data_IF_586776051578
#
_entry.id   IF_586776051578
#
_cell.length_a   1.000
_cell.length_b   1.000
_cell.length_c   1.000
_cell.angle_alpha   90.00
_cell.angle_beta   90.00
_cell.angle_gamma   90.00
#
_symmetry.space_group_name_H-M   'P 1'
#
loop_
_entity.id
_entity.type
_entity.pdbx_description
1 polymer ?
#
# COMPACT_ATOMS: atom_id res chain seq x y z
N UNK A 1 19.75 16.93 29.51
CA UNK A 1 19.11 15.75 28.18
C UNK A 1 18.39 16.10 27.65
N UNK A 2 18.71 16.90 26.79
CA UNK A 2 17.37 17.27 25.45
C UNK A 2 16.88 16.30 24.94
N UNK A 3 15.40 15.43 25.26
CA UNK A 3 14.73 14.42 24.95
C UNK A 3 15.51 14.68 23.19
N UNK A 4 15.85 14.12 22.12
CA UNK A 4 15.56 14.39 20.83
C UNK A 4 14.42 13.22 20.00
N UNK A 5 13.18 13.95 20.75
CA UNK A 5 12.32 13.31 20.17
C UNK A 5 11.98 13.39 18.63
N UNK A 6 12.76 12.91 17.69
CA UNK A 6 12.81 12.87 16.36
C UNK A 6 11.23 13.00 15.89
N UNK A 7 10.80 14.46 15.36
CA UNK A 7 9.67 14.66 15.04
C UNK A 7 9.79 13.98 13.59
N UNK A 8 9.03 13.31 13.30
CA UNK A 8 8.73 12.35 12.06
C UNK A 8 8.29 13.15 11.20
N UNK A 9 9.36 13.50 9.82
CA UNK A 9 9.14 14.33 8.66
C UNK A 9 7.60 14.53 8.06
N UNK A 10 7.17 15.46 7.44
CA UNK A 10 5.90 15.15 7.19
C UNK A 10 5.64 14.31 5.70
N UNK A 11 6.95 14.51 4.90
CA UNK A 11 7.00 13.45 4.08
C UNK A 11 6.63 11.92 4.85
N UNK A 12 7.26 11.46 5.92
CA UNK A 12 7.03 10.10 6.60
C UNK A 12 5.88 9.84 6.96
N UNK A 13 4.67 11.03 7.71
CA UNK A 13 3.75 10.71 7.92
C UNK A 13 2.92 10.60 6.64
N UNK A 14 3.20 11.46 5.51
CA UNK A 14 2.18 11.29 4.52
C UNK A 14 2.57 10.07 3.74
N UNK A 15 3.59 9.34 3.55
CA UNK A 15 3.89 7.96 3.24
C UNK A 15 3.54 6.34 4.04
N UNK A 16 3.08 7.03 5.52
CA UNK A 16 2.70 5.99 6.25
C UNK A 16 1.19 6.00 6.10
N UNK A 17 0.96 7.57 5.87
CA UNK A 17 -0.83 7.36 5.34
C UNK A 17 -1.42 6.64 4.16
N UNK A 18 -0.39 7.35 2.91
CA UNK A 18 -0.73 6.32 1.46
C UNK A 18 -0.76 4.95 2.00
N UNK A 19 0.54 4.07 2.75
CA UNK A 19 0.09 2.92 3.00
C UNK A 19 -0.79 2.03 3.97
N UNK A 20 -1.27 2.50 4.73
CA UNK A 20 -2.28 2.90 5.69
C UNK A 20 -3.51 2.61 4.62
N UNK A 21 -3.77 3.71 3.65
CA UNK A 21 -5.11 3.64 2.56
C UNK A 21 -4.91 2.18 1.85
N UNK A 22 -3.56 1.98 1.07
CA UNK A 22 -3.80 0.92 0.31
C UNK A 22 -3.74 -0.53 1.46
N UNK A 23 -3.75 -0.43 2.50
CA UNK A 23 -3.67 -1.65 3.29
C UNK A 23 -5.15 -1.78 3.91
N UNK A 24 -5.80 -0.65 3.79
CA UNK A 24 -7.16 -1.06 4.01
C UNK A 24 -8.31 -1.60 2.43
N UNK A 25 -7.59 -1.68 1.63
CA UNK A 25 -7.97 -1.77 0.66
C UNK A 25 -7.84 -2.99 -0.45
N UNK A 26 -7.62 -3.34 0.34
CA UNK A 26 -6.91 -5.03 -0.47
C UNK A 26 -8.42 -6.10 -0.61
N UNK A 27 -8.75 -5.76 0.00
CA UNK A 27 -10.38 -6.60 0.52
C UNK A 27 -11.38 -6.37 -0.90
N UNK A 28 -10.89 -5.26 -1.29
CA UNK A 28 -12.36 -4.66 -2.39
C UNK A 28 -11.62 -4.73 -3.83
N UNK A 29 -9.82 -4.90 -3.93
CA UNK A 29 -9.33 -4.86 -5.01
C UNK A 29 -9.17 -6.35 -5.71
N UNK A 30 -9.85 -5.95 -7.15
CA UNK A 30 -9.95 -7.15 -8.05
C UNK A 30 -8.66 -7.33 -8.84
N UNK A 31 -7.37 -6.28 -8.70
CA UNK A 31 -6.75 -6.04 -9.95
C UNK A 31 -5.94 -4.63 -9.73
N UNK A 32 -4.40 -5.25 -10.11
CA UNK A 32 -3.62 -3.58 -9.68
C UNK A 32 -3.98 -2.90 -10.19
N UNK A 33 -4.26 -2.56 -11.47
CA UNK A 33 -5.05 -0.81 -11.76
C UNK A 33 -5.95 -0.45 -11.29
N UNK A 34 -6.90 -0.91 -9.98
CA UNK A 34 -7.51 -0.85 -8.91
C UNK A 34 -6.91 0.23 -7.80
N UNK A 35 -5.87 -0.31 -7.92
CA UNK A 35 -4.88 0.12 -6.43
C UNK A 35 -4.49 1.60 -6.34
N UNK A 36 -4.83 2.42 -5.44
CA UNK A 36 -4.42 3.60 -5.36
C UNK A 36 -2.32 3.56 -5.31
N UNK A 37 -1.82 4.57 -6.21
CA UNK A 37 -0.75 4.53 -6.77
C UNK A 37 -0.01 4.13 -4.81
N UNK A 38 1.44 3.45 -5.13
CA UNK A 38 2.25 3.49 -3.91
C UNK A 38 3.36 4.92 -4.12
N UNK A 39 3.70 4.68 -3.33
CA UNK A 39 5.36 6.08 -3.00
C UNK A 39 6.19 5.98 -4.26
N UNK A 40 6.50 5.03 -4.95
CA UNK A 40 7.31 4.63 -5.67
C UNK A 40 6.54 5.22 -7.39
N UNK A 41 5.26 4.58 -7.35
CA UNK A 41 4.85 5.40 -8.66
C UNK A 41 4.26 7.04 -8.27
N UNK A 42 4.39 7.44 -7.59
CA UNK A 42 3.89 8.70 -7.21
C UNK A 42 5.33 9.65 -7.19
N UNK A 43 6.36 8.90 -6.77
CA UNK A 43 7.87 9.62 -7.06
C UNK A 43 8.55 9.48 -8.69
N UNK A 44 7.78 8.22 -9.55
CA UNK A 44 7.72 8.32 -11.44
C UNK A 44 7.35 9.38 -11.89
N UNK A 45 5.91 9.55 -11.64
CA UNK A 45 4.60 10.37 -11.79
C UNK A 45 5.90 11.81 -11.80
N UNK A 46 6.07 12.15 -10.55
CA UNK A 46 7.18 13.79 -10.68
C UNK A 46 8.02 13.76 -11.44
N UNK A 47 8.70 12.46 -11.19
CA UNK A 47 10.12 12.83 -12.35
C UNK A 47 9.51 12.94 -13.24
N UNK A 48 8.40 12.07 -14.31
CA UNK A 48 7.77 12.50 -14.96
C UNK A 48 7.74 13.80 -15.81
N UNK A 49 6.80 14.57 -14.79
CA UNK A 49 6.22 15.89 -14.75
C UNK A 49 7.52 16.69 -14.75
N UNK A 50 9.20 16.07 -14.19
CA UNK A 50 10.39 17.33 -14.62
C UNK A 50 10.71 17.32 -15.32
N UNK A 51 11.05 16.18 -16.18
CA UNK A 51 11.28 15.59 -17.62
C UNK A 51 10.86 16.49 -18.62
N UNK A 52 9.04 16.87 -18.36
CA UNK A 52 8.54 17.68 -19.07
C UNK A 52 8.44 18.96 -19.12
N UNK A 53 8.89 19.55 -18.28
CA UNK A 53 9.48 20.73 -17.09
C UNK A 53 10.39 21.40 -17.91
N UNK A 54 11.53 20.38 -17.95
CA UNK A 54 12.38 20.86 -18.55
C UNK A 54 12.66 20.89 -20.42
N UNK A 55 11.87 19.80 -21.06
CA UNK A 55 11.49 19.81 -22.10
C UNK A 55 10.62 20.83 -22.44
N UNK A 56 9.64 21.85 -21.87
CA UNK A 56 9.27 22.96 -22.61
C UNK A 56 9.90 24.00 -22.06
N UNK A 57 10.84 24.00 -20.74
CA UNK A 57 12.26 25.35 -21.03
C UNK A 57 12.51 25.51 -21.72
N UNK A 58 12.14 24.74 -23.06
CA UNK A 58 13.86 24.72 -24.54
C UNK A 58 12.61 24.63 -24.99
N UNK A 59 11.44 24.85 -25.35
CA UNK A 59 10.76 24.82 -26.18
C UNK A 59 11.25 26.28 -27.68
N UNK A 60 11.69 26.82 -27.17
CA UNK A 60 11.67 28.05 -27.88
C UNK A 60 13.05 27.86 -27.96
N UNK A 61 14.07 27.05 -28.37
CA UNK A 61 15.56 26.82 -28.84
C UNK A 61 15.90 25.88 -30.21
N UNK A 62 16.23 26.22 -30.70
CA UNK A 62 16.60 25.64 -31.85
C UNK A 62 17.58 23.86 -31.73
N UNK A 63 17.96 24.40 -30.22
CA UNK A 63 18.53 23.30 -29.99
C UNK A 63 18.33 22.52 -28.84
N UNK A 64 17.83 21.18 -28.58
CA UNK A 64 17.21 21.06 -27.16
C UNK A 64 18.33 20.03 -26.67
N UNK A 65 18.78 20.02 -25.28
CA UNK A 65 19.80 19.27 -25.01
C UNK A 65 18.60 18.51 -23.67
N UNK A 66 18.38 16.81 -23.79
CA UNK A 66 17.40 16.35 -22.80
C UNK A 66 18.26 15.62 -21.84
N UNK A 67 18.23 15.19 -20.94
CA UNK A 67 18.59 14.13 -20.12
C UNK A 67 17.44 12.86 -20.83
N UNK A 68 18.19 11.82 -20.31
CA UNK A 68 17.88 10.73 -20.86
C UNK A 68 16.09 10.08 -20.42
N UNK A 69 15.38 9.96 -21.11
CA UNK A 69 13.97 9.92 -20.67
C UNK A 69 13.65 8.43 -19.42
N UNK A 70 14.79 7.98 -19.82
CA UNK A 70 14.54 6.31 -18.77
C UNK A 70 15.26 6.56 -17.11
N UNK A 71 15.85 7.85 -17.15
CA UNK A 71 15.59 8.34 -16.04
C UNK A 71 14.58 9.02 -15.24
N UNK A 72 13.53 9.05 -16.13
CA UNK A 72 12.30 10.13 -15.32
C UNK A 72 11.16 8.98 -15.39
N UNK A 73 11.18 8.29 -15.58
CA UNK A 73 9.95 7.24 -15.31
C UNK A 73 9.30 6.96 -16.61
N UNK A 74 10.00 6.88 -17.50
CA UNK A 74 9.56 6.18 -19.46
C UNK A 74 10.50 4.99 -19.76
N UNK A 75 9.44 4.15 -20.50
CA UNK A 75 10.91 3.32 -21.30
C UNK A 75 10.77 3.87 -22.80
N UNK A 76 12.06 3.17 -23.33
CA UNK A 76 11.84 3.15 -24.76
C UNK A 76 11.57 1.62 -25.08
N UNK A 77 10.97 1.44 -26.17
CA UNK A 77 11.03 -0.17 -26.55
C UNK A 77 10.88 0.20 -28.24
N UNK A 78 11.25 0.24 -29.39
CA UNK A 78 11.35 0.00 -30.63
C UNK A 78 11.13 1.51 -31.03
N UNK A 79 11.81 2.19 -30.40
CA UNK A 79 11.15 3.83 -30.73
C UNK A 79 9.70 4.46 -30.44
N UNK A 80 8.86 3.10 -29.77
CA UNK A 80 8.04 3.81 -28.84
C UNK A 80 7.91 4.20 -27.67
N UNK A 81 7.67 5.58 -26.75
CA UNK A 81 7.83 5.79 -25.59
C UNK A 81 6.36 5.15 -24.71
N UNK A 82 7.08 4.89 -23.60
CA UNK A 82 6.03 4.26 -22.56
C UNK A 82 6.11 4.76 -21.23
N UNK A 83 5.04 4.76 -20.83
CA UNK A 83 5.13 5.31 -19.22
C UNK A 83 5.50 4.01 -18.41
N UNK A 84 6.21 4.38 -17.59
CA UNK A 84 6.87 3.00 -16.26
C UNK A 84 5.85 3.67 -15.12
N UNK A 85 4.89 2.84 -14.92
CA UNK A 85 3.92 3.32 -13.90
C UNK A 85 4.50 2.88 -12.32
N UNK A 86 5.24 1.93 -12.21
CA UNK A 86 5.97 1.62 -11.16
C UNK A 86 7.32 0.25 -11.58
N UNK A 87 7.83 -0.17 -10.16
CA UNK A 87 8.81 -1.35 -10.56
C UNK A 87 8.38 -2.14 -11.06
N UNK A 88 9.04 -3.66 -11.79
CA UNK A 88 8.59 -4.58 -12.04
C UNK A 88 8.34 -5.60 -10.52
N UNK A 89 8.99 -5.30 -9.99
CA UNK A 89 9.29 -6.14 -8.18
C UNK A 89 7.96 -5.57 -7.30
N UNK A 90 7.39 -4.34 -7.79
CA UNK A 90 6.36 -3.85 -7.04
C UNK A 90 4.87 -4.06 -7.64
N UNK A 91 5.21 -4.03 -8.96
CA UNK A 91 3.73 -5.25 -9.61
C UNK A 91 3.66 -6.21 -9.14
N UNK A 92 4.92 -6.97 -9.23
CA UNK A 92 4.39 -8.43 -9.21
C UNK A 92 4.31 -8.79 -7.22
N UNK A 93 4.52 -7.66 -6.39
CA UNK A 93 4.30 -7.64 -4.98
C UNK A 93 2.76 -7.62 -5.09
N UNK A 94 2.65 -6.74 -5.42
CA UNK A 94 0.85 -6.42 -5.76
C UNK A 94 0.03 -7.11 -6.26
N UNK A 95 0.46 -7.74 -7.30
CA UNK A 95 -0.36 -9.21 -7.98
C UNK A 95 -0.20 -10.54 -7.10
N UNK A 96 0.62 -10.41 -6.58
CA UNK A 96 0.89 -11.80 -5.15
C UNK A 96 -0.28 -11.33 -4.62
N UNK A 97 -0.31 -10.22 -3.75
CA UNK A 97 -1.15 -9.76 -2.55
C UNK A 97 -2.63 -9.88 -3.04
N UNK A 98 -2.69 -9.14 -4.23
CA UNK A 98 -4.16 -9.34 -4.53
C UNK A 98 -4.53 -11.11 -4.71
N UNK A 99 -3.48 -11.93 -5.23
CA UNK A 99 -3.20 -12.82 -5.60
C UNK A 99 -4.38 -14.23 -3.99
N UNK A 100 -3.21 -13.42 -2.88
CA UNK A 100 -3.85 -13.89 -1.65
C UNK A 100 -5.08 -13.35 -1.56
N UNK A 101 -5.51 -12.35 -1.61
CA UNK A 101 -6.76 -11.87 -0.90
C UNK A 101 -8.09 -12.24 -1.71
N UNK A 102 -7.97 -12.79 -3.03
CA UNK A 102 -9.10 -13.34 -4.39
C UNK A 102 -9.02 -14.78 -4.31
N UNK A 103 -8.06 -15.22 -4.24
CA UNK A 103 -7.77 -16.48 -4.96
C UNK A 103 -7.24 -17.66 -3.70
N UNK A 104 -8.04 -18.45 -3.10
CA UNK A 104 -8.18 -19.46 -2.25
C UNK A 104 -8.29 -21.17 -2.29
N UNK A 105 -8.53 -21.88 -1.21
CA UNK A 105 -9.52 -23.03 -1.51
C UNK A 105 -10.92 -22.93 -1.43
N UNK A 106 -11.40 -24.07 -1.59
CA UNK A 106 -13.23 -23.92 -1.36
C UNK A 106 -13.38 -25.57 -0.42
N UNK A 107 -12.18 -25.97 0.61
CA UNK A 107 -12.55 -27.01 1.36
C UNK A 107 -13.26 -27.24 1.97
N UNK A 108 -14.66 -28.44 2.25
CA UNK A 108 -15.57 -28.60 2.84
C UNK A 108 -14.58 -29.17 4.11
N UNK A 109 -13.66 -30.04 4.36
CA UNK A 109 -12.94 -31.23 4.61
C UNK A 109 -12.46 -29.73 6.31
N UNK A 110 -12.22 -28.51 6.85
CA UNK A 110 -11.78 -27.94 7.30
C UNK A 110 -10.09 -27.56 7.04
N UNK A 111 -9.77 -28.13 5.73
CA UNK A 111 -8.67 -28.15 5.08
C UNK A 111 -7.28 -28.88 6.29
N UNK A 112 -7.85 -29.64 6.62
CA UNK A 112 -7.03 -31.02 7.17
C UNK A 112 -6.16 -31.89 6.47
N UNK A 113 -6.11 -32.06 4.81
CA UNK A 113 -5.19 -33.02 4.09
C UNK A 113 -4.81 -32.21 2.99
N UNK A 114 -4.09 -32.66 2.52
CA UNK A 114 -3.26 -32.62 1.61
C UNK A 114 -4.28 -32.37 0.26
N UNK A 115 -5.77 -32.79 0.35
CA UNK A 115 -6.41 -32.07 -0.94
C UNK A 115 -6.67 -30.86 -0.72
N UNK A 116 -6.21 -29.89 0.23
CA UNK A 116 -6.18 -28.33 -0.15
C UNK A 116 -4.98 -28.28 -0.99
N UNK A 117 -5.60 -27.54 -1.48
CA UNK A 117 -4.27 -26.55 -2.73
C UNK A 117 -3.38 -25.66 -1.45
N UNK A 118 -4.04 -25.16 -0.63
CA UNK A 118 -2.84 -24.16 0.71
C UNK A 118 -2.11 -24.89 1.29
N UNK A 119 -2.74 -26.15 2.06
CA UNK A 119 -1.75 -27.12 2.76
C UNK A 119 -0.57 -27.68 2.10
N UNK A 120 -1.22 -28.42 0.89
CA UNK A 120 -0.24 -28.68 -0.38
C UNK A 120 0.95 -28.40 -0.83
N UNK A 121 0.58 -26.93 -1.28
CA UNK A 121 1.72 -25.48 -1.66
C UNK A 121 2.45 -25.71 -0.28
N UNK A 122 3.14 -26.00 0.09
CA UNK A 122 4.59 -26.13 1.06
C UNK A 122 4.05 -24.94 2.10
N UNK A 123 3.69 -25.32 3.06
CA UNK A 123 3.38 -24.20 4.66
C UNK A 123 2.74 -22.84 3.61
N UNK A 124 1.38 -23.07 2.82
CA UNK A 124 0.80 -21.85 2.74
C UNK A 124 -0.57 -21.87 3.92
N UNK A 125 -0.27 -20.94 4.59
CA UNK A 125 -1.84 -20.83 5.06
C UNK A 125 -2.67 -20.58 4.59
N UNK A 126 -4.37 -21.07 4.71
CA UNK A 126 -5.38 -20.03 4.06
C UNK A 126 -6.00 -18.86 3.98
N UNK A 127 -5.58 -18.39 3.31
CA UNK A 127 -5.14 -16.60 2.93
C UNK A 127 -6.86 -16.24 3.68
N UNK A 128 -7.31 -14.49 3.42
CA UNK A 128 -8.73 -14.41 3.49
C UNK A 128 -8.90 -14.40 1.80
N UNK A 129 -9.14 -14.85 0.91
CA UNK A 129 -9.46 -15.80 -0.26
C UNK A 129 -10.08 -16.82 -0.60
N UNK A 130 -9.23 -17.45 0.78
CA UNK A 130 -9.97 -18.81 0.56
C UNK A 130 -11.97 -19.05 1.20
N UNK A 131 -12.61 -19.90 0.72
CA UNK A 131 -14.08 -19.94 1.24
C UNK A 131 -14.11 -21.34 1.45
N UNK A 132 -12.99 -21.76 2.33
CA UNK A 132 -13.04 -23.32 3.35
C UNK A 132 -14.07 -23.07 4.39
N UNK A 133 -14.83 -23.93 5.03
CA UNK A 133 -15.55 -24.46 5.91
C UNK A 133 -15.01 -25.05 6.95
N UNK A 134 -14.91 -24.34 8.63
CA UNK A 134 -14.13 -24.73 9.53
C UNK A 134 -12.48 -24.89 9.05
N UNK A 135 -12.12 -23.82 8.62
CA UNK A 135 -10.65 -23.89 8.37
C UNK A 135 -9.37 -24.43 9.58
N UNK A 136 -8.87 -25.38 9.85
CA UNK A 136 -7.99 -24.84 10.85
C UNK A 136 -6.70 -25.01 10.19
N UNK A 137 -6.26 -25.06 8.80
CA UNK A 137 -5.25 -24.22 8.43
C UNK A 137 -5.07 -22.64 8.64
N UNK A 138 -5.06 -22.36 9.76
CA UNK A 138 -5.08 -20.91 9.92
C UNK A 138 -3.76 -20.50 10.36
N UNK A 139 -3.28 -19.22 10.30
CA UNK A 139 -1.69 -19.07 10.42
C UNK A 139 -1.75 -18.63 11.96
N UNK A 140 -2.87 -18.78 12.91
CA UNK A 140 -3.16 -19.02 14.17
C UNK A 140 -2.86 -19.54 15.04
N UNK A 141 -3.31 -21.15 14.09
CA UNK A 141 -3.86 -21.92 14.95
C UNK A 141 -2.40 -22.94 15.54
N UNK A 142 -1.24 -22.42 14.95
CA UNK A 142 -0.07 -23.05 15.13
C UNK A 142 0.34 -23.10 17.08
N UNK A 143 -0.63 -22.71 17.91
CA UNK A 143 -0.45 -22.79 19.45
C UNK A 143 -0.66 -23.78 19.83
N UNK A 144 -2.13 -25.16 19.05
CA UNK A 144 -2.97 -25.88 20.06
C UNK A 144 -2.46 -27.22 19.56
N UNK A 145 -1.27 -27.40 19.42
CA UNK A 145 -0.66 -28.74 19.08
C UNK A 145 0.69 -29.24 19.56
N UNK A 146 0.75 -28.71 20.90
CA UNK A 146 1.68 -29.68 21.64
C UNK A 146 0.79 -30.09 23.08
N UNK A 147 0.06 -31.29 22.71
CA UNK A 147 -0.96 -32.04 23.56
C UNK A 147 0.32 -32.86 24.14
N UNK A 148 0.55 -33.48 25.38
CA UNK A 148 -0.51 -33.79 26.21
C UNK A 148 0.12 -33.40 27.65
N UNK A 149 -1.03 -32.68 28.06
CA UNK A 149 -1.10 -32.70 30.22
C UNK A 149 -2.39 -32.62 29.74
N UNK A 150 -3.28 -34.11 30.84
CA UNK A 150 -5.15 -33.74 31.26
C UNK A 150 -4.86 -33.74 32.79
N UNK A 151 -5.11 -32.76 33.02
CA UNK A 151 -6.01 -32.15 34.34
C UNK A 151 -6.63 -30.59 34.67
N UNK A 152 -7.34 -30.44 33.96
CA UNK A 152 -7.42 -28.95 34.29
C UNK A 152 -9.12 -29.32 34.11
N UNK A 153 -9.96 -29.67 35.12
CA UNK A 153 -11.25 -29.08 35.11
C UNK A 153 -11.59 -27.89 35.39
N UNK A 154 -12.21 -26.94 34.63
CA UNK A 154 -12.46 -25.35 35.38
C UNK A 154 -14.12 -25.29 34.33
N UNK A 155 -14.58 -25.25 35.36
CA UNK A 155 -16.00 -24.86 34.92
C UNK A 155 -16.92 -24.17 34.78
N UNK A 156 -17.50 -24.53 33.76
CA UNK A 156 -18.85 -23.37 33.28
C UNK A 156 -19.50 -22.37 33.95
N UNK A 157 -19.50 -21.48 32.99
CA UNK A 157 -19.89 -19.90 33.36
C UNK A 157 -20.28 -19.14 31.74
N UNK A 158 -21.78 -19.53 31.05
CA UNK A 158 -22.25 -18.56 30.73
C UNK A 158 -23.17 -17.42 31.34
N UNK A 159 -23.12 -16.45 31.15
CA UNK A 159 -23.67 -15.78 29.19
C UNK A 159 -24.44 -14.44 29.70
N UNK A 160 -24.33 -13.36 28.55
CA UNK A 160 -25.18 -12.02 28.37
C UNK A 160 -24.42 -10.72 28.91
N UNK A 161 -23.68 -9.63 28.34
CA UNK A 161 -24.08 -8.56 28.39
C UNK A 161 -24.46 -7.75 26.69
N UNK A 162 -25.95 -7.97 26.91
CA UNK A 162 -26.47 -6.60 25.83
C UNK A 162 -26.62 -5.82 25.96
N UNK A 163 -24.90 -4.85 24.12
CA UNK A 163 -24.70 -3.20 24.68
C UNK A 163 -25.81 -2.81 23.84
N UNK A 164 -26.97 -2.33 23.94
CA UNK A 164 -28.25 -1.61 22.85
C UNK A 164 -27.29 -0.09 22.93
N UNK A 165 -26.88 -0.38 21.29
CA UNK A 165 -26.78 1.50 20.90
C UNK A 165 -27.51 2.34 20.52
N UNK A 166 -28.13 3.33 21.12
CA UNK A 166 -28.80 4.09 20.43
C UNK A 166 -28.33 4.97 19.57
N UNK A 167 -28.41 5.13 17.89
CA UNK A 167 -28.05 5.49 17.46
C UNK A 167 -28.75 7.07 17.12
N UNK A 168 -28.67 8.07 17.37
CA UNK A 168 -29.21 9.28 16.88
C UNK A 168 -28.46 10.49 16.04
N UNK A 169 -28.71 11.27 15.42
CA UNK A 169 -28.82 12.91 15.65
C UNK A 169 -28.06 13.42 14.37
N UNK A 170 -28.17 13.95 13.15
CA UNK A 170 -27.95 15.20 12.15
C UNK A 170 -26.57 15.84 12.14
N UNK A 171 -26.50 15.53 11.03
CA UNK A 171 -25.45 16.18 10.51
C UNK A 171 -26.24 17.94 9.83
N UNK A 172 -25.74 18.83 10.59
CA UNK A 172 -25.59 20.05 10.63
C UNK A 172 -24.72 20.56 9.21
N UNK A 173 -25.37 21.47 8.34
CA UNK A 173 -24.73 21.56 7.54
C UNK A 173 -23.91 23.00 7.73
N UNK A 174 -22.59 23.15 7.96
CA UNK A 174 -21.96 24.33 8.03
C UNK A 174 -21.16 24.66 6.31
N UNK A 175 -21.63 25.78 6.29
CA UNK A 175 -21.01 26.23 4.34
C UNK A 175 -19.58 26.42 5.18
N UNK A 176 -18.80 26.18 4.25
CA UNK A 176 -17.36 26.56 4.31
C UNK A 176 -17.12 27.90 3.65
N UNK A 177 -16.71 29.09 3.98
CA UNK A 177 -16.39 30.54 3.41
C UNK A 177 -15.10 29.92 2.58
N UNK A 178 -15.32 29.95 1.13
CA UNK A 178 -14.10 29.63 -0.08
C UNK A 178 -13.41 31.00 0.25
N UNK A 179 -12.28 30.57 1.37
CA UNK A 179 -11.27 31.59 1.27
C UNK A 179 -10.18 31.51 0.00
N UNK A 180 -10.15 32.74 -0.41
CA UNK A 180 -9.14 32.97 -1.28
C UNK A 180 -8.06 33.53 -1.12
N UNK A 181 -6.97 32.68 -0.40
CA UNK A 181 -5.87 32.71 0.00
C UNK A 181 -4.62 32.37 -1.15
N UNK A 182 -4.25 33.00 -2.20
CA UNK A 182 -3.26 33.16 -3.06
C UNK A 182 -2.08 32.71 -1.73
N UNK A 183 -1.16 31.91 -1.49
CA UNK A 183 -0.02 31.75 -0.85
C UNK A 183 0.33 30.22 -0.54
N UNK A 184 -0.30 29.59 -1.06
CA UNK A 184 0.24 27.94 -0.93
C UNK A 184 1.19 27.81 -2.22
N UNK A 185 1.64 27.89 -3.06
CA UNK A 185 2.98 27.72 -3.48
C UNK A 185 4.13 28.03 -3.23
N UNK A 186 4.66 28.61 -1.70
CA UNK A 186 5.97 28.73 -1.98
C UNK A 186 6.50 27.69 -0.95
N UNK A 187 5.67 26.92 0.11
CA UNK A 187 5.95 26.10 0.83
C UNK A 187 6.41 24.23 0.23
N UNK A 188 5.22 24.51 -1.29
CA UNK A 188 5.54 22.99 -1.55
C UNK A 188 6.82 22.81 -2.26
N UNK A 189 7.75 24.13 -2.61
CA UNK A 189 9.16 24.30 -3.02
C UNK A 189 10.10 23.12 -2.22
N UNK A 190 9.71 24.45 -0.73
CA UNK A 190 11.03 24.16 0.36
C UNK A 190 11.05 22.49 0.21
N UNK A 191 9.81 21.76 0.36
CA UNK A 191 8.88 20.03 0.77
C UNK A 191 10.52 19.32 -0.57
N UNK A 192 10.36 20.14 -1.62
CA UNK A 192 10.91 18.96 -2.88
C UNK A 192 12.57 19.55 -3.02
N UNK A 193 12.66 20.59 -2.62
CA UNK A 193 14.20 21.46 -2.54
C UNK A 193 14.81 20.33 -1.48
N UNK A 194 14.48 19.37 -0.71
CA UNK A 194 14.93 18.76 0.66
C UNK A 194 15.02 17.57 -0.33
N UNK A 195 14.41 16.94 -0.94
CA UNK A 195 14.24 15.77 -1.80
C UNK A 195 15.12 15.57 -2.67
N UNK A 196 15.24 16.98 -3.75
CA UNK A 196 16.52 16.89 -4.42
C UNK A 196 17.71 16.97 -4.04
N UNK A 197 18.02 18.04 -3.04
CA UNK A 197 19.36 17.76 -2.38
C UNK A 197 19.98 16.25 -1.68
N UNK A 198 18.85 15.63 -1.09
CA UNK A 198 18.85 14.30 -0.83
C UNK A 198 19.21 13.04 -2.20
N UNK A 199 18.76 13.43 -2.92
CA UNK A 199 18.68 12.25 -4.10
C UNK A 199 19.92 13.06 -5.05
N UNK A 200 20.54 14.42 -5.17
CA UNK A 200 21.68 14.22 -6.11
C UNK A 200 22.81 14.77 -5.25
N UNK A 201 22.52 14.15 -3.69
CA UNK A 201 23.92 13.91 -3.41
C UNK A 201 24.11 12.60 -2.76
N UNK A 202 23.59 11.41 -3.80
CA UNK A 202 24.39 10.06 -3.79
C UNK A 202 25.38 10.63 -5.09
N UNK A 203 26.78 9.62 -4.39
CA UNK A 203 27.63 9.58 -5.40
C UNK A 203 27.56 8.68 -7.07
N UNK A 204 27.00 9.02 -7.78
CA UNK A 204 27.43 8.46 -9.35
C UNK A 204 29.10 8.02 -9.05
N UNK A 205 28.95 6.60 -8.58
CA UNK A 205 29.45 5.72 -9.10
C UNK A 205 29.69 4.88 -10.45
#
# INVERSE_FOLDING_TARGET
MYDNTLCESDLDKHLALIKKFRENMWERVVSEVEMIPNAEALKLHWLRCCWVMQYWKQSSTNFMSLPDIKCFGWNMINGDVTVVWDSEVNVQKVNDTIQWYTKGCSCKSGCTTLRCSCKKSANKFCSPGCKCVNCVNLPNNVHQNIADDPDSDFEDSEPEENISYDSDSETDHNEIPMDTSENTATNYTNYWDTFENYIFALPTD
#
